data_IF_114378684336
#
_entry.id   IF_114378684336
#
_cell.length_a   1.000
_cell.length_b   1.000
_cell.length_c   1.000
_cell.angle_alpha   90.00
_cell.angle_beta   90.00
_cell.angle_gamma   90.00
#
_symmetry.space_group_name_H-M   'P 1'
#
loop_
_entity.id
_entity.type
_entity.pdbx_description
1 polymer ?
#
# COMPACT_ATOMS: atom_id res chain seq x y z
N UNK A 1 -20.68 0.51 4.59
CA UNK A 1 -20.53 -0.98 3.50
C UNK A 1 -19.38 -1.23 3.13
N UNK A 2 -19.03 -2.41 3.94
CA UNK A 2 -17.29 -2.77 3.64
C UNK A 2 -17.00 -2.91 1.79
N UNK A 3 -16.35 -2.99 1.65
CA UNK A 3 -15.63 -3.06 0.02
C UNK A 3 -14.45 -3.59 -0.12
N UNK A 4 -13.51 -3.90 -1.48
CA UNK A 4 -11.97 -3.48 -1.85
C UNK A 4 -11.79 -2.79 -2.23
N UNK A 5 -10.48 -2.45 -1.49
CA UNK A 5 -9.66 -1.22 -2.24
C UNK A 5 -9.00 -1.70 -2.56
N UNK A 6 -7.82 -1.10 -2.99
CA UNK A 6 -6.33 -1.37 -3.15
C UNK A 6 -5.64 -0.05 -3.21
N UNK A 7 -4.86 0.09 -2.54
CA UNK A 7 -3.68 1.02 -1.44
C UNK A 7 -2.42 0.82 -2.40
N UNK A 8 -2.16 2.25 -3.06
CA UNK A 8 -0.83 1.76 -3.79
C UNK A 8 0.28 2.86 -2.89
N UNK A 9 1.36 2.61 -2.07
CA UNK A 9 1.97 3.70 -1.36
C UNK A 9 3.60 3.52 -1.93
N UNK A 10 4.00 4.51 -2.41
CA UNK A 10 5.16 4.95 -3.36
C UNK A 10 5.74 5.79 -1.82
N UNK A 11 7.03 5.32 -0.87
CA UNK A 11 7.99 5.24 0.36
C UNK A 11 9.21 5.36 0.08
N UNK A 12 10.09 6.02 0.39
CA UNK A 12 11.87 4.97 0.71
C UNK A 12 11.63 4.08 1.03
N UNK A 13 12.60 2.98 0.92
CA UNK A 13 12.85 1.92 1.20
C UNK A 13 13.49 1.93 2.05
N UNK A 14 12.90 1.48 3.52
CA UNK A 14 14.16 1.66 4.59
C UNK A 14 12.93 -0.18 5.90
N UNK A 15 13.86 -0.15 6.30
CA UNK A 15 13.13 -1.43 7.47
C UNK A 15 12.07 -0.91 8.00
N UNK A 16 11.98 0.13 8.37
CA UNK A 16 10.87 0.10 9.15
C UNK A 16 9.52 1.03 8.75
N UNK A 17 9.55 0.81 7.22
CA UNK A 17 8.33 1.35 6.19
C UNK A 17 7.54 0.59 6.61
N UNK A 18 7.55 -0.85 6.04
CA UNK A 18 6.33 -1.55 5.70
C UNK A 18 5.25 -2.07 7.70
N UNK A 19 6.73 -1.97 8.51
CA UNK A 19 6.10 -1.76 9.75
C UNK A 19 5.01 -0.97 10.42
N UNK A 20 5.48 0.98 9.42
CA UNK A 20 4.46 1.47 9.96
C UNK A 20 3.19 1.45 8.97
N UNK A 21 3.29 1.03 7.72
CA UNK A 21 2.08 0.96 6.89
C UNK A 21 1.16 -0.28 7.73
N UNK A 22 1.85 -1.74 8.14
CA UNK A 22 0.64 -2.41 8.72
C UNK A 22 0.11 -2.22 10.16
N UNK A 23 1.13 -1.26 10.69
CA UNK A 23 0.23 -0.67 12.24
C UNK A 23 -0.46 0.41 12.15
N UNK A 24 -0.52 1.80 10.60
CA UNK A 24 -1.39 2.11 10.06
C UNK A 24 -3.03 1.49 9.89
N UNK A 25 -2.62 0.52 9.33
CA UNK A 25 -4.08 -0.34 9.06
C UNK A 25 -4.66 -1.12 10.24
N UNK A 26 -3.57 -1.68 10.67
CA UNK A 26 -4.04 -2.17 12.50
C UNK A 26 -5.18 -1.57 12.95
N UNK A 27 -4.42 -0.43 13.35
CA UNK A 27 -5.36 0.43 14.37
C UNK A 27 -6.53 0.82 14.11
N UNK A 28 -6.94 1.28 12.46
CA UNK A 28 -8.01 1.35 12.10
C UNK A 28 -8.64 -0.12 11.90
N UNK A 29 -8.38 -0.80 12.47
CA UNK A 29 -9.00 -2.43 12.00
C UNK A 29 -9.17 -2.67 10.68
N UNK A 30 -8.09 -2.22 10.02
CA UNK A 30 -8.30 -2.84 7.80
C UNK A 30 -8.09 -4.11 8.34
N UNK A 31 -8.68 -4.87 7.59
CA UNK A 31 -8.63 -5.80 7.45
C UNK A 31 -7.51 -5.99 5.75
N UNK A 32 -6.32 -6.83 5.73
CA UNK A 32 -5.72 -6.78 4.93
C UNK A 32 -5.92 -8.23 4.20
N UNK A 33 -6.06 -8.35 3.16
CA UNK A 33 -6.43 -9.63 2.26
C UNK A 33 -5.47 -9.82 1.71
N UNK A 34 -4.45 -8.77 0.57
CA UNK A 34 -2.97 -8.98 0.62
C UNK A 34 -2.20 -8.02 0.52
N UNK A 35 -0.82 -7.99 0.54
CA UNK A 35 -0.08 -7.03 0.62
C UNK A 35 1.77 -7.38 -0.29
N UNK A 36 1.78 -6.60 -1.18
CA UNK A 36 3.01 -6.71 -1.76
C UNK A 36 4.19 -5.49 -1.51
N UNK A 37 4.73 -6.07 -0.95
CA UNK A 37 6.25 -4.77 -1.30
C UNK A 37 7.08 -5.05 -2.29
N UNK A 38 7.24 -3.72 -2.65
CA UNK A 38 8.45 -3.90 -4.05
C UNK A 38 9.54 -2.86 -3.64
N UNK A 39 10.54 -2.98 -4.40
CA UNK A 39 11.72 -2.28 -4.54
C UNK A 39 12.22 -1.50 -5.62
N UNK A 40 12.35 -0.48 -5.97
CA UNK A 40 13.07 -0.04 -6.98
C UNK A 40 13.94 -0.64 -7.59
N UNK A 41 14.06 -1.15 -8.90
CA UNK A 41 15.11 -1.70 -9.39
C UNK A 41 16.43 -0.67 -10.08
N UNK A 42 16.38 -0.04 -10.51
CA UNK A 42 17.53 1.19 -10.35
C UNK A 42 17.61 1.97 -9.36
N UNK A 43 17.14 2.16 -7.89
CA UNK A 43 16.92 2.79 -7.10
C UNK A 43 16.70 2.14 -5.69
N UNK A 44 17.52 1.49 -4.80
CA UNK A 44 17.42 0.46 -3.66
C UNK A 44 16.83 1.66 -2.95
N UNK A 45 17.18 2.67 -2.80
CA UNK A 45 16.39 3.40 -1.78
C UNK A 45 14.95 3.96 -1.57
N UNK A 46 14.74 3.37 -2.82
CA UNK A 46 13.27 3.76 -3.28
C UNK A 46 12.54 2.26 -3.39
N UNK A 47 10.99 2.31 -2.92
CA UNK A 47 9.95 1.01 -2.74
C UNK A 47 8.78 1.77 -2.51
N UNK A 48 7.98 0.66 -2.01
CA UNK A 48 6.94 1.04 -2.09
C UNK A 48 6.26 0.08 -1.51
N UNK A 49 4.42 0.19 -1.59
CA UNK A 49 3.70 -1.44 -1.13
C UNK A 49 2.64 -1.36 -1.83
N UNK A 50 1.82 -2.22 -2.26
CA UNK A 50 0.08 -2.60 -3.26
C UNK A 50 -0.24 -3.81 -1.72
N UNK A 51 -1.33 -2.97 -1.58
CA UNK A 51 -2.14 -3.49 -0.06
C UNK A 51 -3.67 -3.59 -0.40
N UNK A 52 -4.07 -4.77 -0.64
CA UNK A 52 -5.56 -5.23 -0.74
C UNK A 52 -6.18 -5.09 0.21
N UNK A 53 -6.88 -4.45 0.35
CA UNK A 53 -7.63 -4.18 1.66
C UNK A 53 -9.03 -4.22 1.47
N UNK A 54 -10.14 -5.13 2.54
CA UNK A 54 -10.96 -5.06 2.60
C UNK A 54 -11.91 -3.81 3.78
N UNK A 55 -12.89 -2.53 3.68
CA UNK A 55 -13.08 -1.51 4.76
C UNK A 55 -14.06 -0.68 4.16
N UNK A 56 -14.15 0.18 4.39
CA UNK A 56 -15.22 1.33 4.35
C UNK A 56 -14.68 2.42 3.80
N UNK A 57 -15.11 2.92 2.82
CA UNK A 57 -14.74 4.65 1.99
C UNK A 57 -14.56 5.02 3.15
N UNK A 58 -14.88 5.55 4.40
CA UNK A 58 -14.31 6.17 5.21
C UNK A 58 -13.27 5.86 6.07
N UNK A 59 -12.90 4.54 6.20
CA UNK A 59 -11.59 3.60 6.73
C UNK A 59 -10.31 3.95 5.83
N UNK A 60 -10.95 3.40 4.49
CA UNK A 60 -9.52 3.77 3.45
C UNK A 60 -9.11 5.42 3.29
N UNK A 61 -10.61 5.92 3.45
CA UNK A 61 -9.69 7.70 2.85
C UNK A 61 -8.93 8.23 4.45
N UNK A 62 -9.30 7.83 5.65
CA UNK A 62 -8.25 7.92 6.81
C UNK A 62 -7.13 7.53 7.03
N UNK A 63 -6.75 6.01 6.19
CA UNK A 63 -5.88 5.22 5.99
C UNK A 63 -4.32 6.04 5.09
N UNK A 64 -5.32 6.22 3.82
CA UNK A 64 -4.36 7.55 2.86
C UNK A 64 -3.96 8.62 3.40
N UNK A 65 -4.78 9.13 4.28
CA UNK A 65 -4.17 10.34 5.07
C UNK A 65 -3.10 10.51 6.21
N UNK A 66 -3.40 8.90 6.83
CA UNK A 66 -2.52 8.33 7.63
C UNK A 66 -0.94 8.77 7.39
N UNK A 67 -0.90 7.31 6.05
CA UNK A 67 0.25 7.47 5.49
C UNK A 67 0.61 8.41 4.86
N UNK A 68 -0.39 9.78 4.29
CA UNK A 68 0.66 10.67 3.54
C UNK A 68 1.43 11.46 4.71
N UNK A 69 1.04 11.43 6.10
CA UNK A 69 1.82 11.89 7.19
C UNK A 69 2.64 11.96 7.50
N UNK A 70 3.36 10.08 6.93
CA UNK A 70 4.47 9.93 7.37
C UNK A 70 5.89 10.59 6.64
N UNK A 71 6.40 10.41 7.05
CA UNK A 71 8.13 11.25 6.28
C UNK A 71 8.67 10.31 4.90
N UNK A 72 8.40 9.32 5.50
CA UNK A 72 9.31 8.48 4.72
C UNK A 72 7.94 7.90 3.16
N UNK A 73 6.55 8.43 3.53
CA UNK A 73 6.07 8.17 2.49
C UNK A 73 6.16 8.98 1.15
N UNK A 74 6.37 8.84 0.16
CA UNK A 74 6.04 10.25 -0.92
C UNK A 74 4.96 10.02 -1.70
N UNK A 75 4.17 9.35 -1.65
CA UNK A 75 2.31 9.44 -2.29
C UNK A 75 1.86 8.48 -1.37
N UNK A 76 0.61 8.05 -0.73
CA UNK A 76 -0.32 7.24 -1.24
C UNK A 76 -1.52 7.55 -1.63
N UNK A 77 -1.86 6.47 -2.51
CA UNK A 77 -3.70 6.66 -3.73
C UNK A 77 -4.08 5.10 -3.30
N UNK A 78 -5.39 5.50 -3.33
CA UNK A 78 -6.30 3.97 -3.35
C UNK A 78 -7.27 4.45 -4.69
N UNK A 79 -7.77 2.42 -4.94
CA UNK A 79 -8.34 2.68 -6.08
C UNK A 79 -9.57 1.59 -5.53
N UNK A 80 -10.91 2.12 -5.67
CA UNK A 80 -12.06 0.95 -5.54
C UNK A 80 -11.66 -0.59 -6.24
N UNK A 81 -11.76 -1.23 -5.51
CA UNK A 81 -11.86 -2.64 -5.96
C UNK A 81 -10.44 -3.58 -5.88
N UNK A 82 -10.43 -4.74 -6.96
CA UNK A 82 -9.23 -5.15 -6.16
C UNK A 82 -8.15 -5.72 -7.80
N UNK A 83 -8.71 -4.67 -9.08
CA UNK A 83 -8.63 -5.18 -10.27
C UNK A 83 -7.03 -4.55 -10.21
N UNK A 84 -6.66 -3.02 -9.89
CA UNK A 84 -5.56 -2.58 -9.83
C UNK A 84 -4.28 -3.39 -9.15
N UNK A 85 -4.72 -3.72 -8.03
CA UNK A 85 -4.21 -4.88 -7.06
C UNK A 85 -2.84 -5.76 -7.80
N UNK A 86 -4.22 -6.83 -8.78
CA UNK A 86 -3.64 -7.36 -9.75
C UNK A 86 -3.04 -6.98 -11.02
N UNK A 87 -3.04 -5.65 -11.48
CA UNK A 87 -2.41 -5.80 -12.42
C UNK A 87 -1.48 -4.91 -12.29
N UNK A 88 -1.35 -4.11 -10.89
CA UNK A 88 0.32 -4.13 -10.23
C UNK A 88 0.99 -5.00 -9.65
N UNK A 89 0.45 -5.83 -9.20
CA UNK A 89 1.15 -7.17 -8.70
C UNK A 89 1.74 -8.14 -10.07
N UNK A 90 1.50 -8.00 -11.50
CA UNK A 90 1.29 -8.03 -12.72
C UNK A 90 3.01 -7.81 -13.09
N UNK A 91 2.85 -6.94 -12.91
CA UNK A 91 3.87 -6.08 -13.14
C UNK A 91 5.05 -6.05 -12.52
N UNK A 92 5.07 -5.97 -11.12
CA UNK A 92 5.59 -6.38 -9.96
C UNK A 92 6.65 -7.68 -10.13
N UNK A 93 5.72 -8.84 -10.54
CA UNK A 93 6.13 -9.90 -11.05
C UNK A 93 7.10 -10.05 -12.05
N UNK A 94 6.40 -9.16 -13.28
CA UNK A 94 7.61 -9.60 -14.68
C UNK A 94 8.88 -8.52 -14.40
N UNK A 95 8.65 -8.02 -13.07
CA UNK A 95 10.10 -7.19 -13.08
C UNK A 95 11.22 -7.57 -12.21
N UNK A 96 10.81 -8.62 -11.61
CA UNK A 96 11.63 -9.66 -10.98
C UNK A 96 12.40 -10.90 -11.45
N UNK A 97 11.57 -11.47 -12.91
CA UNK A 97 11.84 -12.13 -13.41
C UNK A 97 13.61 -11.99 -14.62
#
# INVERSE_FOLDING_TARGET
MKKEYTIEVAADNNFSILNRIVNVLNRRRVRIKKLIATENETDFTRGGAIILVYTTSDLVEKVKHQLEKCIEVESAVYHEGASMYYELSERSNRQVA
#
